data_IF_991905221020
#
_entry.id   IF_991905221020
#
_cell.length_a   1.000
_cell.length_b   1.000
_cell.length_c   1.000
_cell.angle_alpha   90.00
_cell.angle_beta   90.00
_cell.angle_gamma   90.00
#
_symmetry.space_group_name_H-M   'P 1'
#
loop_
_entity.id
_entity.type
_entity.pdbx_description
1 polymer ?
#
# COMPACT_ATOMS: atom_id res chain seq x y z
N UNK A 1 -9.67 0.21 9.81
CA UNK A 1 -8.35 0.31 9.12
C UNK A 1 -7.75 1.58 8.44
N UNK A 2 -6.53 2.01 8.50
CA UNK A 2 -5.56 2.90 7.72
C UNK A 2 -5.43 2.35 6.49
N UNK A 3 -5.10 3.96 5.72
CA UNK A 3 -5.06 3.11 4.73
C UNK A 3 -3.78 4.49 3.97
N UNK A 4 -2.28 4.10 3.85
CA UNK A 4 -1.11 4.56 3.25
C UNK A 4 -1.42 4.88 1.68
N UNK A 5 -1.19 5.44 1.02
CA UNK A 5 -0.52 5.75 -0.09
C UNK A 5 0.72 5.83 -0.49
N UNK A 6 1.71 5.23 -1.04
CA UNK A 6 3.04 5.73 -1.31
C UNK A 6 3.53 6.08 -2.94
N UNK A 7 3.55 6.93 -3.76
CA UNK A 7 3.90 7.14 -4.97
C UNK A 7 5.29 7.49 -5.07
N UNK A 8 6.23 7.01 -6.35
CA UNK A 8 7.22 7.89 -6.22
C UNK A 8 7.95 6.80 -8.12
N UNK A 9 8.46 7.25 -8.52
CA UNK A 9 9.26 6.29 -9.88
C UNK A 9 10.33 5.50 -9.82
N UNK A 10 10.50 4.52 -10.27
CA UNK A 10 11.77 3.08 -10.27
C UNK A 10 12.82 3.65 -9.56
N UNK A 11 13.27 2.97 -8.58
CA UNK A 11 14.28 3.37 -7.78
C UNK A 11 14.47 4.30 -6.53
N UNK A 12 13.11 5.18 -6.34
CA UNK A 12 13.04 6.48 -5.26
C UNK A 12 12.93 6.00 -3.73
N UNK A 13 13.56 4.53 -3.37
CA UNK A 13 13.80 4.17 -2.34
C UNK A 13 12.07 3.76 -1.64
N UNK A 14 10.64 3.61 -2.16
CA UNK A 14 9.80 3.47 -1.65
C UNK A 14 9.68 2.19 -0.75
N UNK A 15 10.42 0.82 -1.48
CA UNK A 15 10.65 -0.52 -1.19
C UNK A 15 11.54 -0.22 0.44
N UNK A 16 12.42 0.86 0.31
CA UNK A 16 12.98 0.91 1.68
C UNK A 16 12.29 1.43 2.88
N UNK A 17 11.36 2.56 1.98
CA UNK A 17 10.75 3.28 3.10
C UNK A 17 9.60 2.59 4.11
N UNK A 18 8.78 1.72 3.49
CA UNK A 18 7.52 1.00 3.85
C UNK A 18 8.67 -0.45 4.86
N UNK A 19 9.59 -0.72 4.37
CA UNK A 19 10.18 -1.89 5.14
C UNK A 19 10.88 -0.95 7.01
N UNK A 20 11.11 0.36 6.50
CA UNK A 20 11.53 0.99 7.29
C UNK A 20 9.82 0.97 8.64
N UNK A 21 9.11 2.07 8.02
CA UNK A 21 8.01 1.80 8.94
C UNK A 21 7.32 0.32 9.07
N UNK A 22 7.64 -0.86 8.94
CA UNK A 22 7.34 -1.89 9.19
C UNK A 22 8.32 -2.61 10.26
N UNK A 23 9.34 -1.98 10.30
CA UNK A 23 10.43 -2.69 10.88
C UNK A 23 10.31 -3.31 12.14
N UNK A 24 9.20 -2.31 12.86
CA UNK A 24 9.11 -3.08 13.94
C UNK A 24 7.77 -3.42 14.56
N UNK A 25 7.57 -3.90 12.95
CA UNK A 25 5.65 -4.59 13.15
C UNK A 25 5.03 -5.80 12.30
N UNK A 26 4.32 -6.72 13.07
CA UNK A 26 3.70 -7.55 12.09
C UNK A 26 3.13 -6.93 10.57
N UNK A 27 3.71 -7.41 9.40
CA UNK A 27 3.28 -6.93 8.54
C UNK A 27 3.22 -8.59 7.45
N UNK A 28 2.30 -8.38 6.42
CA UNK A 28 2.12 -9.10 6.01
C UNK A 28 2.18 -8.64 4.13
N UNK A 29 3.23 -8.64 2.99
CA UNK A 29 3.99 -8.26 1.89
C UNK A 29 2.86 -9.28 1.16
N UNK A 30 1.24 -9.51 0.53
CA UNK A 30 1.33 -10.69 -0.24
C UNK A 30 1.93 -10.80 -1.82
N UNK A 31 2.07 -11.91 -1.73
CA UNK A 31 3.02 -12.33 -3.28
C UNK A 31 1.61 -11.88 -4.27
N UNK A 32 0.59 -12.22 -4.40
CA UNK A 32 -0.58 -11.83 -4.85
C UNK A 32 -1.61 -11.30 -4.34
N UNK A 33 -2.24 -10.20 -4.71
CA UNK A 33 -3.51 -9.45 -3.61
C UNK A 33 -5.12 -10.57 -4.26
N UNK A 34 -5.21 -11.02 -5.68
CA UNK A 34 -6.00 -12.17 -5.56
C UNK A 34 -6.54 -13.13 -4.99
N UNK A 35 -5.57 -13.95 -4.18
CA UNK A 35 -5.73 -14.84 -3.51
C UNK A 35 -5.42 -14.36 -2.09
N UNK A 36 -5.60 -12.89 -1.59
CA UNK A 36 -5.04 -13.00 -0.28
C UNK A 36 -6.47 -13.29 0.42
N UNK A 37 -5.89 -13.95 1.32
CA UNK A 37 -7.02 -14.13 2.78
C UNK A 37 -6.49 -13.63 4.04
N UNK A 38 -6.42 -12.96 4.71
CA UNK A 38 -5.97 -12.67 6.20
C UNK A 38 -6.40 -13.68 7.41
N UNK A 39 -5.85 -14.49 7.56
CA UNK A 39 -5.96 -15.65 8.46
C UNK A 39 -5.31 -15.34 9.67
N UNK A 40 -4.69 -14.07 9.70
CA UNK A 40 -4.23 -13.72 11.75
C UNK A 40 -3.83 -12.13 11.54
N UNK A 41 -3.94 -11.43 12.63
CA UNK A 41 -3.85 -10.24 12.57
C UNK A 41 -2.46 -9.70 12.03
N UNK A 42 -2.55 -8.58 11.80
CA UNK A 42 -1.24 -8.06 11.00
C UNK A 42 -1.60 -6.30 11.46
N UNK A 43 -0.16 -5.48 11.94
CA UNK A 43 -0.23 -4.36 11.55
C UNK A 43 -0.20 -3.76 10.11
N UNK A 44 0.24 -4.40 9.35
CA UNK A 44 0.76 -3.86 7.93
C UNK A 44 0.26 -4.73 6.97
N UNK A 45 -0.83 -4.43 5.89
CA UNK A 45 -0.89 -5.43 4.78
C UNK A 45 -0.45 -4.19 3.58
N UNK A 46 1.05 -5.00 2.99
CA UNK A 46 1.87 -4.02 1.90
C UNK A 46 1.48 -4.59 0.39
N UNK A 47 0.83 -3.91 -0.41
CA UNK A 47 0.55 -4.12 -1.71
C UNK A 47 1.69 -3.39 -2.55
N UNK A 48 2.86 -4.19 -2.94
CA UNK A 48 4.30 -3.53 -3.94
C UNK A 48 3.69 -3.58 -5.21
N UNK A 49 4.13 -2.83 -5.85
CA UNK A 49 3.71 -2.38 -7.36
C UNK A 49 1.99 -2.41 -7.79
N UNK A 50 1.06 -2.08 -6.81
CA UNK A 50 -0.38 -1.77 -6.54
C UNK A 50 -0.84 -1.18 -8.11
N UNK A 51 0.13 -0.61 -9.31
CA UNK A 51 -0.15 -0.18 -10.17
C UNK A 51 -0.72 -1.18 -11.05
N UNK A 52 0.11 -2.38 -11.23
CA UNK A 52 0.08 -3.42 -12.16
C UNK A 52 -1.17 -4.22 -11.50
N UNK A 53 -2.09 -3.90 -10.94
CA UNK A 53 -3.41 -4.71 -10.93
C UNK A 53 -4.72 -3.83 -11.51
N UNK A 54 -5.75 -4.26 -11.84
CA UNK A 54 -6.97 -3.24 -12.16
C UNK A 54 -7.49 -2.59 -11.02
N UNK A 55 -8.34 -1.54 -10.89
CA UNK A 55 -9.13 -1.25 -10.08
C UNK A 55 -9.99 -1.83 -8.87
N UNK A 56 -10.36 -2.82 -9.75
CA UNK A 56 -11.36 -3.63 -9.28
C UNK A 56 -10.96 -4.64 -8.33
N UNK A 57 -9.64 -5.16 -8.81
CA UNK A 57 -8.83 -6.19 -8.00
C UNK A 57 -8.46 -5.65 -6.85
N UNK A 58 -7.98 -4.37 -6.37
CA UNK A 58 -7.33 -3.14 -5.73
C UNK A 58 -8.67 -3.41 -4.77
N UNK A 59 -9.83 -3.08 -5.49
CA UNK A 59 -11.05 -2.52 -4.08
C UNK A 59 -11.66 -3.69 -3.84
N UNK A 60 -11.21 -4.65 -4.29
CA UNK A 60 -11.65 -6.36 -3.55
C UNK A 60 -11.01 -6.64 -2.44
N UNK A 61 -9.42 -6.66 -2.76
CA UNK A 61 -8.64 -6.56 -2.03
C UNK A 61 -8.83 -5.81 -0.65
N UNK A 62 -8.82 -4.26 -0.77
CA UNK A 62 -9.43 -3.57 0.39
C UNK A 62 -10.56 -4.05 0.92
N UNK A 63 -11.72 -4.39 0.16
CA UNK A 63 -12.78 -4.58 1.18
C UNK A 63 -12.86 -5.83 2.29
N UNK A 64 -11.78 -6.70 1.86
CA UNK A 64 -11.50 -8.33 2.42
C UNK A 64 -10.86 -7.76 3.74
N UNK A 65 -9.56 -6.72 3.53
CA UNK A 65 -8.60 -6.11 3.97
C UNK A 65 -9.29 -5.73 5.43
N UNK A 66 -10.83 -5.02 5.16
CA UNK A 66 -11.04 -3.92 6.05
C UNK A 66 -12.47 -4.67 6.97
N UNK A 67 -13.09 -5.88 6.28
CA UNK A 67 -14.24 -6.43 6.70
C UNK A 67 -13.20 -7.55 7.42
N UNK A 68 -12.12 -8.43 7.42
CA UNK A 68 -11.28 -9.24 8.18
C UNK A 68 -11.36 -8.68 9.66
N UNK A 69 -11.26 -7.51 10.38
CA UNK A 69 -10.87 -7.13 11.45
C UNK A 69 -9.09 -7.25 11.45
N UNK A 70 -8.74 -8.03 10.95
CA UNK A 70 -6.92 -8.77 10.93
C UNK A 70 -6.36 -7.62 10.90
N UNK A 71 -6.61 -7.08 9.45
CA UNK A 71 -5.66 -5.61 9.05
C UNK A 71 -5.37 -4.38 9.59
N UNK A 72 -4.77 -3.69 10.23
CA UNK A 72 -4.41 -2.34 11.19
C UNK A 72 -4.68 -1.27 10.10
N UNK A 73 -3.45 -1.45 8.62
CA UNK A 73 -3.15 -0.56 7.71
C UNK A 73 -3.02 -1.31 7.10
N UNK A 74 -3.41 -0.61 5.50
CA UNK A 74 -3.14 -1.02 4.00
C UNK A 74 -2.04 -0.13 3.75
N UNK A 75 -0.98 -0.56 3.17
CA UNK A 75 -0.22 0.44 2.07
C UNK A 75 -0.49 -0.41 0.84
N UNK A 76 -0.56 0.91 -0.09
CA UNK A 76 -0.48 0.67 -1.35
C UNK A 76 1.06 1.55 -2.07
N UNK A 77 1.63 0.73 -2.83
CA UNK A 77 2.64 1.48 -3.72
C UNK A 77 2.78 1.58 -4.68
N UNK A 78 2.45 2.72 -5.24
CA UNK A 78 2.68 3.41 -6.73
C UNK A 78 3.75 3.51 -7.66
N UNK A 79 4.05 3.75 -8.95
CA UNK A 79 5.00 4.08 -9.21
C UNK A 79 5.05 5.98 -9.62
N UNK A 80 3.35 5.85 -9.82
CA UNK A 80 2.82 7.59 -10.43
C UNK A 80 1.78 7.31 -9.25
N UNK A 81 0.80 8.47 -8.82
CA UNK A 81 -0.09 8.72 -8.60
C UNK A 81 -1.78 8.01 -9.61
N UNK A 82 -1.80 7.11 -9.42
CA UNK A 82 -3.13 6.50 -10.03
C UNK A 82 -4.06 7.80 -9.82
N UNK A 83 -4.62 7.87 -11.39
CA UNK A 83 -5.72 9.23 -11.45
C UNK A 83 -6.79 8.73 -10.48
N UNK A 84 -7.22 7.79 -10.07
CA UNK A 84 -8.79 7.30 -9.33
C UNK A 84 -8.38 6.33 -8.32
N UNK A 85 -8.74 7.09 -7.18
CA UNK A 85 -8.24 6.53 -5.41
C UNK A 85 -9.46 6.78 -4.69
N UNK A 86 -10.69 7.04 -4.98
CA UNK A 86 -11.78 7.78 -4.31
C UNK A 86 -12.37 6.19 -3.66
N UNK A 87 -12.17 4.99 -4.12
CA UNK A 87 -12.20 4.15 -3.27
C UNK A 87 -11.64 3.74 -2.00
N UNK A 88 -10.72 4.04 -1.84
CA UNK A 88 -9.80 4.49 -0.59
C UNK A 88 -10.05 5.01 0.44
N UNK A 89 -11.08 5.80 0.15
CA UNK A 89 -11.88 7.01 1.35
C UNK A 89 -11.08 7.80 2.08
N UNK A 90 -10.64 7.85 3.24
CA UNK A 90 -9.73 8.76 3.65
C UNK A 90 -8.25 8.17 3.70
N UNK A 91 -7.44 8.64 3.11
CA UNK A 91 -6.02 8.16 2.47
C UNK A 91 -5.19 9.15 2.81
N UNK A 92 -3.67 8.65 3.83
CA UNK A 92 -2.61 9.39 3.88
C UNK A 92 -1.75 9.36 2.36
N UNK A 93 -1.51 10.45 1.41
CA UNK A 93 -0.64 10.16 0.54
C UNK A 93 1.34 10.74 0.91
N UNK A 94 2.03 9.90 0.32
CA UNK A 94 3.47 10.09 0.32
C UNK A 94 3.72 10.17 -0.95
N UNK A 95 4.60 11.26 -1.54
CA UNK A 95 5.33 11.44 -2.60
C UNK A 95 6.66 11.36 -2.27
N UNK A 96 7.42 9.96 -3.16
CA UNK A 96 8.84 10.00 -3.19
C UNK A 96 9.23 10.92 -4.61
N UNK A 97 9.07 12.18 -4.98
CA UNK A 97 9.91 12.77 -5.96
C UNK A 97 11.63 12.57 -5.29
N UNK A 98 12.35 12.56 -6.37
CA UNK A 98 13.71 12.74 -5.96
C UNK A 98 13.69 14.40 -5.92
N UNK A 99 13.91 14.72 -5.05
CA UNK A 99 14.58 16.61 -4.59
C UNK A 99 15.49 16.58 -6.39
N UNK A 100 14.64 16.71 -6.65
CA UNK A 100 15.82 18.09 -8.01
C UNK A 100 15.89 18.82 -7.11
N UNK A 101 17.29 18.65 -6.39
CA UNK A 101 17.75 19.49 -5.71
C UNK A 101 17.25 20.75 -4.60
N UNK A 102 16.83 20.93 -3.84
CA UNK A 102 17.07 21.63 -3.07
C UNK A 102 18.31 22.46 -3.04
N UNK A 103 18.43 24.14 -3.53
CA UNK A 103 19.46 24.71 -2.82
C UNK A 103 18.48 25.43 -1.88
#
# INVERSE_FOLDING_TARGET
>A
MKTIVICGKAGTGKTRLWRKLCSESNFEAPSSILYYTPSRPCDYAVVEEAGRYSIGTLEEFHKKAASSGYVKTVIYIFQKMPADVSWLGRFLKIGLEEEGGAR
#
